data_IF_189773009227
#
_entry.id   IF_189773009227
#
_cell.length_a   1.000
_cell.length_b   1.000
_cell.length_c   1.000
_cell.angle_alpha   90.00
_cell.angle_beta   90.00
_cell.angle_gamma   90.00
#
_symmetry.space_group_name_H-M   'P 1'
#
loop_
_entity.id
_entity.type
_entity.pdbx_description
1 polymer ?
2 non-polymer ?
3 water ?
#
# COMPACT_ATOMS: atom_id res chain seq x y z
N UNK A 24 30.10 4.97 -3.99
CA UNK A 24 30.15 3.50 -3.77
C UNK A 24 29.34 3.08 -2.56
N UNK A 25 28.83 1.85 -2.59
CA UNK A 25 28.02 1.33 -1.49
C UNK A 25 28.92 0.56 -0.52
N UNK A 26 28.82 0.89 0.76
CA UNK A 26 29.63 0.21 1.76
C UNK A 26 29.11 -1.21 1.90
N UNK A 27 29.84 -2.03 2.64
CA UNK A 27 29.44 -3.41 2.86
C UNK A 27 28.17 -3.44 3.69
N UNK A 28 28.10 -2.54 4.67
CA UNK A 28 26.94 -2.46 5.55
C UNK A 28 25.67 -2.13 4.77
N UNK A 29 25.81 -1.24 3.78
CA UNK A 29 24.68 -0.83 2.95
C UNK A 29 24.24 -1.96 2.03
N UNK A 30 25.20 -2.67 1.46
CA UNK A 30 24.90 -3.79 0.56
C UNK A 30 24.16 -4.90 1.33
N UNK A 31 24.60 -5.17 2.56
CA UNK A 31 23.97 -6.21 3.37
C UNK A 31 22.56 -5.75 3.78
N UNK A 32 22.41 -4.44 3.94
CA UNK A 32 21.13 -3.87 4.32
C UNK A 32 20.11 -4.09 3.20
N UNK A 33 20.50 -3.75 1.98
CA UNK A 33 19.61 -3.93 0.83
C UNK A 33 19.29 -5.41 0.62
N UNK A 34 20.28 -6.27 0.79
CA UNK A 34 20.12 -7.70 0.61
C UNK A 34 19.08 -8.27 1.57
N UNK A 35 19.18 -7.87 2.84
CA UNK A 35 18.23 -8.33 3.85
C UNK A 35 16.82 -7.86 3.51
N UNK A 36 16.72 -6.65 2.97
CA UNK A 36 15.45 -6.06 2.60
C UNK A 36 14.89 -6.80 1.39
N UNK A 37 15.73 -7.05 0.39
CA UNK A 37 15.31 -7.76 -0.82
C UNK A 37 14.93 -9.19 -0.49
N UNK A 38 15.68 -9.81 0.42
CA UNK A 38 15.39 -11.18 0.83
C UNK A 38 14.01 -11.23 1.49
N UNK A 39 13.76 -10.28 2.38
CA UNK A 39 12.48 -10.21 3.07
C UNK A 39 11.34 -10.00 2.05
N UNK A 40 11.58 -9.16 1.04
CA UNK A 40 10.57 -8.89 0.02
C UNK A 40 10.22 -10.14 -0.82
N UNK A 41 11.25 -10.82 -1.34
CA UNK A 41 11.00 -12.01 -2.16
C UNK A 41 10.31 -13.13 -1.38
N UNK A 42 10.61 -13.24 -0.09
CA UNK A 42 10.01 -14.29 0.74
C UNK A 42 8.57 -14.01 1.13
N UNK A 43 8.19 -12.74 1.15
CA UNK A 43 6.85 -12.37 1.60
C UNK A 43 5.95 -11.63 0.63
N UNK A 44 6.40 -11.40 -0.59
CA UNK A 44 5.56 -10.70 -1.57
C UNK A 44 5.19 -11.68 -2.68
N UNK A 45 4.00 -12.24 -2.56
CA UNK A 45 3.46 -13.18 -3.54
C UNK A 45 2.97 -12.29 -4.69
N UNK A 46 3.87 -11.97 -5.63
CA UNK A 46 3.56 -11.07 -6.73
C UNK A 46 2.48 -11.55 -7.69
N UNK A 47 2.19 -12.85 -7.67
CA UNK A 47 1.17 -13.41 -8.55
C UNK A 47 -0.13 -13.63 -7.77
N UNK A 48 -0.13 -13.29 -6.49
CA UNK A 48 -1.32 -13.44 -5.65
C UNK A 48 -1.90 -14.86 -5.73
N UNK A 49 -1.06 -15.83 -6.06
CA UNK A 49 -1.48 -17.21 -6.19
C UNK A 49 -2.08 -17.82 -4.92
N UNK A 50 -1.75 -17.24 -3.78
CA UNK A 50 -2.27 -17.75 -2.51
C UNK A 50 -3.45 -16.98 -1.97
N UNK A 51 -3.98 -16.06 -2.78
CA UNK A 51 -5.13 -15.27 -2.40
C UNK A 51 -6.36 -15.96 -2.96
N UNK A 52 -7.15 -16.59 -2.08
CA UNK A 52 -8.36 -17.29 -2.53
C UNK A 52 -9.39 -17.36 -1.41
N UNK A 53 -10.55 -17.94 -1.71
CA UNK A 53 -11.63 -18.05 -0.73
C UNK A 53 -12.13 -16.67 -0.37
N UNK A 54 -11.82 -15.68 -1.19
CA UNK A 54 -12.24 -14.31 -0.95
C UNK A 54 -13.69 -14.09 -1.37
N UNK A 55 -14.34 -13.13 -0.72
CA UNK A 55 -15.73 -12.80 -1.01
C UNK A 55 -15.84 -11.96 -2.27
N UNK A 56 -16.99 -12.05 -2.93
CA UNK A 56 -17.26 -11.30 -4.16
C UNK A 56 -18.65 -10.68 -4.07
N UNK A 57 -18.86 -9.54 -4.76
CA UNK A 57 -20.16 -8.88 -4.73
C UNK A 57 -21.30 -9.79 -5.19
N UNK A 58 -22.42 -9.74 -4.46
CA UNK A 58 -23.58 -10.55 -4.78
C UNK A 58 -23.92 -10.66 -6.25
N UNK A 59 -24.48 -11.79 -6.64
CA UNK A 59 -24.87 -12.03 -8.03
C UNK A 59 -26.10 -11.22 -8.40
N UNK A 80 -27.30 12.12 6.68
CA UNK A 80 -26.51 12.42 7.87
C UNK A 80 -25.04 12.07 7.65
N UNK A 81 -24.57 11.03 8.32
CA UNK A 81 -23.19 10.58 8.18
C UNK A 81 -23.03 9.88 6.84
N UNK A 82 -24.15 9.65 6.16
CA UNK A 82 -24.15 8.99 4.86
C UNK A 82 -23.55 9.91 3.80
N UNK A 83 -23.93 11.18 3.84
CA UNK A 83 -23.41 12.16 2.88
C UNK A 83 -21.89 12.10 2.90
N UNK A 84 -21.34 11.96 4.10
CA UNK A 84 -19.89 11.88 4.26
C UNK A 84 -19.41 10.57 3.66
N UNK A 85 -20.14 9.49 3.98
CA UNK A 85 -19.81 8.16 3.48
C UNK A 85 -19.67 8.14 1.96
N UNK A 86 -20.06 9.25 1.32
CA UNK A 86 -19.96 9.36 -0.13
C UNK A 86 -18.51 9.43 -0.60
N UNK A 87 -17.59 9.08 0.29
CA UNK A 87 -16.16 9.08 -0.01
C UNK A 87 -15.86 8.08 -1.14
N UNK A 88 -16.66 7.01 -1.21
CA UNK A 88 -16.50 5.97 -2.22
C UNK A 88 -16.62 6.53 -3.63
N UNK A 89 -17.31 7.66 -3.78
CA UNK A 89 -17.50 8.29 -5.07
C UNK A 89 -16.23 8.34 -5.91
N UNK A 90 -15.17 8.87 -5.31
CA UNK A 90 -13.87 8.99 -5.97
C UNK A 90 -13.23 7.63 -6.24
N UNK A 91 -14.04 6.58 -6.23
CA UNK A 91 -13.58 5.22 -6.46
C UNK A 91 -14.47 4.52 -7.46
N UNK A 92 -13.84 3.86 -8.44
CA UNK A 92 -14.59 3.12 -9.46
C UNK A 92 -13.64 2.14 -10.11
N UNK A 93 -13.80 0.87 -9.77
CA UNK A 93 -12.95 -0.16 -10.32
C UNK A 93 -13.76 -1.39 -10.69
N UNK A 94 -13.55 -1.87 -11.90
CA UNK A 94 -14.23 -3.08 -12.33
C UNK A 94 -13.30 -4.18 -11.85
N UNK A 95 -13.80 -5.41 -11.79
CA UNK A 95 -13.01 -6.53 -11.33
C UNK A 95 -13.08 -7.66 -12.33
N UNK A 96 -11.91 -8.20 -12.67
CA UNK A 96 -11.85 -9.31 -13.60
C UNK A 96 -11.10 -10.47 -12.96
N UNK A 97 -11.68 -11.67 -13.05
CA UNK A 97 -11.06 -12.86 -12.50
C UNK A 97 -10.85 -13.88 -13.62
N UNK A 98 -9.60 -14.19 -13.91
CA UNK A 98 -9.29 -15.15 -14.97
C UNK A 98 -9.11 -16.54 -14.38
N UNK A 99 -9.99 -17.46 -14.77
CA UNK A 99 -9.91 -18.81 -14.26
C UNK A 99 -8.70 -19.56 -14.79
N UNK A 100 -8.18 -20.48 -13.98
CA UNK A 100 -7.04 -21.30 -14.37
C UNK A 100 -7.42 -22.28 -15.46
N UNK A 101 -8.63 -22.10 -16.01
CA UNK A 101 -9.14 -22.97 -17.07
C UNK A 101 -9.37 -22.17 -18.34
N UNK A 102 -9.18 -20.85 -18.26
CA UNK A 102 -9.37 -20.00 -19.43
C UNK A 102 -10.63 -19.15 -19.37
N UNK A 103 -11.52 -19.44 -18.42
CA UNK A 103 -12.75 -18.68 -18.30
C UNK A 103 -12.45 -17.31 -17.70
N UNK A 104 -13.36 -16.36 -17.94
CA UNK A 104 -13.19 -15.01 -17.42
C UNK A 104 -14.47 -14.41 -16.84
N UNK A 105 -14.40 -14.03 -15.57
CA UNK A 105 -15.53 -13.39 -14.88
C UNK A 105 -15.18 -11.91 -14.78
N UNK A 106 -16.12 -11.04 -15.14
CA UNK A 106 -15.91 -9.60 -15.07
C UNK A 106 -17.05 -8.91 -14.35
N UNK A 107 -16.71 -8.04 -13.40
CA UNK A 107 -17.71 -7.32 -12.63
C UNK A 107 -17.63 -5.82 -12.83
N UNK A 108 -18.79 -5.20 -12.99
CA UNK A 108 -18.89 -3.75 -13.16
C UNK A 108 -19.80 -3.27 -12.04
N UNK A 109 -19.29 -2.36 -11.19
CA UNK A 109 -20.03 -1.81 -10.05
C UNK A 109 -21.25 -0.99 -10.46
N UNK A 110 -22.21 -0.83 -9.54
CA UNK A 110 -23.43 -0.08 -9.80
C UNK A 110 -23.18 1.42 -9.74
N UNK A 111 -24.25 2.18 -9.55
CA UNK A 111 -24.15 3.63 -9.45
C UNK A 111 -24.82 4.02 -8.14
N UNK A 112 -24.40 5.15 -7.56
CA UNK A 112 -24.99 5.59 -6.32
C UNK A 112 -26.43 6.00 -6.59
N UNK A 113 -27.37 5.32 -5.94
CA UNK A 113 -28.78 5.61 -6.13
C UNK A 113 -29.61 5.06 -4.97
N UNK A 114 -29.44 5.64 -3.79
CA UNK A 114 -30.18 5.19 -2.62
C UNK A 114 -29.30 4.91 -1.43
N UNK A 115 -29.11 3.63 -1.12
CA UNK A 115 -28.29 3.25 0.01
C UNK A 115 -27.33 2.11 -0.29
N UNK A 116 -27.33 1.11 0.62
CA UNK A 116 -26.47 -0.07 0.51
C UNK A 116 -25.61 -0.17 -0.75
N UNK A 117 -26.25 -0.53 -1.85
CA UNK A 117 -25.60 -0.64 -3.18
C UNK A 117 -24.09 -0.27 -3.15
N UNK A 118 -23.72 0.93 -2.76
CA UNK A 118 -22.30 1.23 -2.86
C UNK A 118 -21.34 0.44 -1.92
N UNK A 119 -21.89 -0.49 -1.14
CA UNK A 119 -21.10 -1.28 -0.20
C UNK A 119 -20.90 -2.71 -0.69
N UNK A 120 -21.32 -2.99 -1.91
CA UNK A 120 -21.23 -4.33 -2.48
C UNK A 120 -19.81 -4.87 -2.66
N UNK A 121 -18.84 -3.98 -2.79
CA UNK A 121 -17.46 -4.38 -3.01
C UNK A 121 -16.58 -4.37 -1.76
N UNK A 122 -17.13 -3.88 -0.65
CA UNK A 122 -16.38 -3.80 0.60
C UNK A 122 -15.87 -5.14 1.11
N UNK A 123 -16.72 -6.16 1.17
CA UNK A 123 -16.25 -7.46 1.66
C UNK A 123 -15.03 -7.96 0.88
N UNK A 124 -15.11 -7.91 -0.45
CA UNK A 124 -14.00 -8.36 -1.30
C UNK A 124 -12.73 -7.56 -1.03
N UNK A 125 -12.86 -6.25 -1.02
CA UNK A 125 -11.71 -5.38 -0.78
C UNK A 125 -11.14 -5.58 0.63
N UNK A 126 -12.00 -5.88 1.59
CA UNK A 126 -11.54 -6.13 2.96
C UNK A 126 -10.67 -7.39 2.91
N UNK A 127 -11.09 -8.38 2.11
CA UNK A 127 -10.33 -9.61 1.97
C UNK A 127 -9.00 -9.38 1.26
N UNK A 128 -8.99 -8.53 0.24
CA UNK A 128 -7.74 -8.22 -0.48
C UNK A 128 -6.80 -7.47 0.48
N UNK A 129 -7.35 -6.50 1.21
CA UNK A 129 -6.58 -5.72 2.17
C UNK A 129 -5.91 -6.63 3.17
N UNK A 130 -6.70 -7.56 3.71
CA UNK A 130 -6.23 -8.49 4.71
C UNK A 130 -5.10 -9.36 4.19
N UNK A 131 -5.27 -9.86 2.96
CA UNK A 131 -4.24 -10.68 2.35
C UNK A 131 -2.94 -9.87 2.24
N UNK A 132 -3.06 -8.62 1.76
CA UNK A 132 -1.89 -7.75 1.63
C UNK A 132 -1.22 -7.44 2.98
N UNK A 133 -2.04 -7.13 3.98
CA UNK A 133 -1.55 -6.81 5.32
C UNK A 133 -0.73 -7.97 5.90
N UNK A 134 -1.21 -9.19 5.69
CA UNK A 134 -0.52 -10.38 6.17
C UNK A 134 0.87 -10.43 5.55
N UNK A 135 0.94 -10.14 4.25
CA UNK A 135 2.22 -10.16 3.56
C UNK A 135 3.14 -9.08 4.09
N UNK A 136 2.56 -7.94 4.46
CA UNK A 136 3.33 -6.82 5.00
C UNK A 136 3.83 -7.13 6.41
N UNK A 137 2.99 -7.77 7.21
CA UNK A 137 3.39 -8.12 8.57
C UNK A 137 4.54 -9.11 8.48
N UNK A 138 4.43 -10.06 7.56
CA UNK A 138 5.46 -11.08 7.36
C UNK A 138 6.78 -10.43 6.94
N UNK A 139 6.70 -9.44 6.05
CA UNK A 139 7.86 -8.70 5.57
C UNK A 139 8.66 -8.14 6.76
N UNK A 140 7.98 -7.34 7.57
CA UNK A 140 8.57 -6.71 8.74
C UNK A 140 9.22 -7.72 9.70
N UNK A 141 8.49 -8.78 10.03
CA UNK A 141 8.98 -9.80 10.95
C UNK A 141 10.27 -10.53 10.53
N UNK A 142 10.50 -10.70 9.23
CA UNK A 142 11.70 -11.38 8.78
C UNK A 142 12.93 -10.48 8.76
N UNK A 143 12.73 -9.17 8.91
CA UNK A 143 13.83 -8.21 8.93
C UNK A 143 14.43 -8.11 10.33
N UNK A 144 15.73 -8.34 10.44
CA UNK A 144 16.41 -8.30 11.73
C UNK A 144 16.28 -6.95 12.46
N UNK A 145 16.43 -5.85 11.72
CA UNK A 145 16.30 -4.53 12.34
C UNK A 145 14.94 -4.36 13.01
N UNK A 146 13.93 -5.04 12.47
CA UNK A 146 12.58 -4.96 13.03
C UNK A 146 12.40 -5.95 14.18
N UNK A 147 12.90 -7.17 14.00
CA UNK A 147 12.81 -8.19 15.03
C UNK A 147 13.47 -7.79 16.34
N UNK A 148 14.51 -6.95 16.26
CA UNK A 148 15.23 -6.51 17.44
C UNK A 148 14.57 -5.42 18.25
N UNK A 149 13.51 -4.83 17.72
CA UNK A 149 12.80 -3.79 18.44
C UNK A 149 11.85 -4.42 19.45
N UNK A 150 11.49 -3.67 20.50
CA UNK A 150 10.58 -4.20 21.52
C UNK A 150 9.29 -4.63 20.83
N UNK A 151 8.67 -5.70 21.30
CA UNK A 151 7.44 -6.18 20.68
C UNK A 151 6.37 -5.10 20.59
N UNK A 152 6.36 -4.17 21.55
CA UNK A 152 5.37 -3.10 21.53
C UNK A 152 5.61 -2.12 20.39
N UNK A 153 6.88 -1.83 20.11
CA UNK A 153 7.23 -0.90 19.04
C UNK A 153 6.97 -1.51 17.67
N UNK A 154 7.17 -2.82 17.56
CA UNK A 154 6.93 -3.51 16.30
C UNK A 154 5.47 -3.32 15.94
N UNK A 155 4.60 -3.43 16.95
CA UNK A 155 3.17 -3.28 16.75
C UNK A 155 2.81 -1.83 16.39
N UNK A 156 3.37 -0.89 17.12
CA UNK A 156 3.09 0.53 16.84
C UNK A 156 3.56 0.90 15.44
N UNK A 157 4.70 0.37 15.03
CA UNK A 157 5.23 0.66 13.70
C UNK A 157 4.36 0.04 12.61
N UNK A 158 3.95 -1.22 12.81
CA UNK A 158 3.10 -1.88 11.82
C UNK A 158 1.74 -1.23 11.68
N UNK A 159 1.14 -0.82 12.79
CA UNK A 159 -0.17 -0.18 12.72
C UNK A 159 -0.04 1.18 12.03
N UNK A 160 1.10 1.83 12.22
CA UNK A 160 1.28 3.12 11.59
C UNK A 160 1.63 3.10 10.11
N UNK A 161 2.35 2.07 9.67
CA UNK A 161 2.78 2.00 8.27
C UNK A 161 2.17 0.95 7.34
N UNK A 162 1.39 0.02 7.89
CA UNK A 162 0.77 -1.04 7.08
C UNK A 162 0.14 -0.55 5.76
N UNK A 163 -0.73 0.45 5.85
CA UNK A 163 -1.38 1.00 4.68
C UNK A 163 -0.34 1.49 3.66
N UNK A 164 0.63 2.25 4.16
CA UNK A 164 1.67 2.79 3.30
C UNK A 164 2.46 1.69 2.60
N UNK A 165 2.84 0.67 3.35
CA UNK A 165 3.59 -0.45 2.76
C UNK A 165 2.73 -1.15 1.70
N UNK A 166 1.44 -1.29 1.97
CA UNK A 166 0.54 -1.95 1.03
C UNK A 166 0.49 -1.18 -0.29
N UNK A 167 0.37 0.15 -0.24
CA UNK A 167 0.33 0.97 -1.44
C UNK A 167 1.62 0.87 -2.24
N UNK A 168 2.75 0.81 -1.54
CA UNK A 168 4.05 0.69 -2.21
C UNK A 168 4.10 -0.64 -2.97
N UNK A 169 3.59 -1.71 -2.35
CA UNK A 169 3.55 -3.00 -3.04
C UNK A 169 2.55 -2.97 -4.20
N UNK A 170 1.40 -2.31 -3.99
CA UNK A 170 0.39 -2.23 -5.06
C UNK A 170 0.91 -1.46 -6.26
N UNK A 171 1.78 -0.48 -6.02
CA UNK A 171 2.32 0.29 -7.13
C UNK A 171 3.17 -0.54 -8.09
N UNK A 172 3.82 -1.57 -7.57
CA UNK A 172 4.64 -2.41 -8.44
C UNK A 172 3.79 -3.27 -9.37
N UNK A 173 2.51 -3.46 -9.05
CA UNK A 173 1.65 -4.25 -9.94
C UNK A 173 0.66 -3.33 -10.67
N UNK A 174 0.87 -2.03 -10.56
CA UNK A 174 0.01 -1.05 -11.21
C UNK A 174 0.48 -0.84 -12.65
N UNK A 175 -0.46 -0.89 -13.59
CA UNK A 175 -0.12 -0.65 -14.99
C UNK A 175 -0.68 0.73 -15.28
N UNK A 176 0.21 1.71 -15.45
CA UNK A 176 -0.21 3.08 -15.70
C UNK A 176 -0.76 3.29 -17.10
N UNK A 177 -0.42 2.41 -18.03
CA UNK A 177 -0.92 2.53 -19.40
C UNK A 177 -2.42 2.26 -19.42
N UNK A 178 -2.84 1.19 -18.75
CA UNK A 178 -4.24 0.80 -18.71
C UNK A 178 -4.97 1.15 -17.41
N UNK A 179 -4.29 1.82 -16.49
CA UNK A 179 -4.92 2.16 -15.23
C UNK A 179 -5.48 0.96 -14.50
N UNK A 180 -4.72 -0.14 -14.48
CA UNK A 180 -5.19 -1.33 -13.78
C UNK A 180 -4.12 -1.99 -12.91
N UNK A 181 -4.54 -2.44 -11.74
CA UNK A 181 -3.64 -3.13 -10.82
C UNK A 181 -3.78 -4.60 -11.19
N UNK A 182 -2.69 -5.17 -11.68
CA UNK A 182 -2.67 -6.57 -12.11
C UNK A 182 -2.21 -7.47 -10.98
N UNK A 183 -3.18 -8.10 -10.33
CA UNK A 183 -2.89 -8.96 -9.19
C UNK A 183 -3.05 -10.43 -9.55
N UNK A 184 -2.15 -10.93 -10.38
CA UNK A 184 -2.23 -12.33 -10.77
C UNK A 184 -3.44 -12.55 -11.65
N UNK A 185 -4.36 -13.40 -11.19
CA UNK A 185 -5.56 -13.71 -11.94
C UNK A 185 -6.67 -12.70 -11.66
N UNK A 186 -6.40 -11.71 -10.83
CA UNK A 186 -7.37 -10.65 -10.57
C UNK A 186 -6.84 -9.33 -11.10
N UNK A 187 -7.75 -8.50 -11.59
CA UNK A 187 -7.40 -7.19 -12.10
C UNK A 187 -8.44 -6.19 -11.64
N UNK A 188 -7.99 -5.00 -11.27
CA UNK A 188 -8.87 -3.93 -10.83
C UNK A 188 -8.56 -2.76 -11.75
N UNK A 189 -9.50 -2.48 -12.65
CA UNK A 189 -9.35 -1.41 -13.64
C UNK A 189 -10.20 -0.21 -13.27
N UNK A 190 -9.64 0.98 -13.41
CA UNK A 190 -10.36 2.21 -13.11
C UNK A 190 -11.43 2.46 -14.16
N UNK A 191 -12.64 2.75 -13.69
CA UNK A 191 -13.75 3.01 -14.60
C UNK A 191 -13.64 4.47 -15.06
N UNK A 192 -13.38 4.65 -16.35
CA UNK A 192 -13.25 6.00 -16.92
C UNK A 192 -14.59 6.75 -16.87
N UNK A 193 -14.53 8.06 -16.64
CA UNK A 193 -15.73 8.87 -16.57
C UNK A 193 -15.56 10.31 -17.07
N UNK A 194 -16.31 11.20 -16.44
CA UNK A 194 -16.34 12.64 -16.74
C UNK A 194 -15.17 13.25 -17.55
N UNK A 195 -13.98 13.29 -16.97
CA UNK A 195 -12.85 13.91 -17.67
C UNK A 195 -11.56 13.13 -17.84
N UNK A 196 -11.61 11.82 -17.71
CA UNK A 196 -10.41 11.00 -17.90
C UNK A 196 -9.25 11.14 -16.94
N UNK A 197 -8.03 11.18 -17.49
CA UNK A 197 -6.81 11.27 -16.68
C UNK A 197 -6.66 12.42 -15.71
N UNK A 198 -6.92 13.63 -16.17
CA UNK A 198 -6.79 14.79 -15.32
C UNK A 198 -7.76 14.67 -14.16
N UNK A 199 -8.96 14.16 -14.46
CA UNK A 199 -10.01 13.97 -13.46
C UNK A 199 -9.62 12.95 -12.40
N UNK A 200 -8.86 11.94 -12.81
CA UNK A 200 -8.44 10.88 -11.88
C UNK A 200 -7.28 11.29 -10.98
N UNK A 201 -6.38 12.12 -11.50
CA UNK A 201 -5.23 12.55 -10.73
C UNK A 201 -5.65 13.48 -9.59
N UNK A 202 -6.91 13.92 -9.62
CA UNK A 202 -7.42 14.79 -8.58
C UNK A 202 -7.54 13.97 -7.29
N UNK A 203 -7.76 12.67 -7.44
CA UNK A 203 -7.86 11.78 -6.29
C UNK A 203 -6.41 11.55 -5.84
N UNK A 204 -6.05 12.04 -4.63
CA UNK A 204 -4.71 11.90 -4.07
C UNK A 204 -4.02 10.56 -4.27
N UNK A 205 -4.70 9.48 -3.89
CA UNK A 205 -4.14 8.14 -4.02
C UNK A 205 -3.81 7.77 -5.45
N UNK A 206 -4.70 8.12 -6.37
CA UNK A 206 -4.48 7.82 -7.78
C UNK A 206 -3.31 8.63 -8.32
N UNK A 207 -3.27 9.92 -8.01
CA UNK A 207 -2.16 10.74 -8.48
C UNK A 207 -0.87 10.17 -7.90
N UNK A 208 -0.93 9.69 -6.66
CA UNK A 208 0.24 9.11 -6.02
C UNK A 208 0.77 7.94 -6.85
N UNK A 209 -0.13 7.01 -7.19
CA UNK A 209 0.26 5.83 -7.96
C UNK A 209 0.84 6.14 -9.34
N UNK A 210 0.26 7.09 -10.06
CA UNK A 210 0.79 7.45 -11.37
C UNK A 210 2.15 8.12 -11.26
N UNK A 211 2.26 9.07 -10.33
CA UNK A 211 3.52 9.78 -10.14
C UNK A 211 4.65 8.85 -9.73
N UNK A 212 4.42 8.00 -8.74
CA UNK A 212 5.46 7.06 -8.31
C UNK A 212 5.84 6.10 -9.43
N UNK A 213 4.86 5.62 -10.17
CA UNK A 213 5.11 4.71 -11.26
C UNK A 213 5.98 5.37 -12.33
N UNK A 214 5.77 6.66 -12.53
CA UNK A 214 6.52 7.41 -13.53
C UNK A 214 8.01 7.51 -13.21
N UNK A 215 8.37 7.34 -11.95
CA UNK A 215 9.78 7.41 -11.55
C UNK A 215 10.55 6.16 -11.95
N UNK A 216 9.84 5.15 -12.45
CA UNK A 216 10.44 3.88 -12.88
C UNK A 216 11.50 3.36 -11.90
N UNK A 217 11.09 3.14 -10.65
CA UNK A 217 12.00 2.67 -9.62
C UNK A 217 12.36 1.19 -9.75
N UNK A 218 13.53 0.85 -9.20
CA UNK A 218 14.03 -0.52 -9.19
C UNK A 218 13.41 -1.23 -7.98
N UNK A 219 13.50 -2.55 -7.96
CA UNK A 219 12.97 -3.32 -6.85
C UNK A 219 13.64 -2.86 -5.56
N UNK A 220 14.95 -2.62 -5.60
CA UNK A 220 15.71 -2.18 -4.43
C UNK A 220 15.23 -0.85 -3.85
N UNK A 221 14.88 0.08 -4.72
CA UNK A 221 14.41 1.39 -4.26
C UNK A 221 13.02 1.26 -3.63
N UNK A 222 12.19 0.36 -4.16
CA UNK A 222 10.87 0.17 -3.57
C UNK A 222 10.98 -0.43 -2.16
N UNK A 223 11.87 -1.40 -1.99
CA UNK A 223 12.00 -2.03 -0.68
C UNK A 223 12.59 -1.08 0.36
N UNK A 224 13.44 -0.15 -0.08
CA UNK A 224 14.03 0.82 0.82
C UNK A 224 12.91 1.83 1.19
N UNK A 225 12.04 2.15 0.25
CA UNK A 225 10.93 3.05 0.56
C UNK A 225 10.07 2.37 1.62
N UNK A 226 9.86 1.06 1.49
CA UNK A 226 9.06 0.32 2.48
C UNK A 226 9.73 0.41 3.86
N UNK A 227 11.06 0.28 3.89
CA UNK A 227 11.80 0.33 5.15
C UNK A 227 11.71 1.72 5.79
N UNK A 228 11.93 2.75 5.00
CA UNK A 228 11.86 4.12 5.50
C UNK A 228 10.47 4.38 6.08
N UNK A 229 9.43 3.86 5.42
CA UNK A 229 8.06 4.05 5.90
C UNK A 229 7.81 3.24 7.17
N UNK A 230 8.29 2.00 7.18
CA UNK A 230 8.11 1.13 8.34
C UNK A 230 8.81 1.67 9.58
N UNK A 231 10.06 2.08 9.42
CA UNK A 231 10.84 2.60 10.54
C UNK A 231 10.69 4.11 10.72
N UNK A 232 9.46 4.56 10.93
CA UNK A 232 9.16 5.97 11.14
C UNK A 232 9.10 6.19 12.64
N UNK A 233 10.07 6.92 13.20
CA UNK A 233 10.13 7.21 14.64
C UNK A 233 8.97 8.04 15.15
N UNK A 234 8.21 8.64 14.24
CA UNK A 234 7.09 9.48 14.62
C UNK A 234 5.71 8.86 14.47
N UNK A 235 5.57 7.62 14.92
CA UNK A 235 4.29 6.93 14.88
C UNK A 235 3.81 6.92 16.33
N UNK A 236 2.50 7.11 16.56
CA UNK A 236 1.98 7.10 17.93
C UNK A 236 2.19 5.78 18.66
N UNK A 237 2.82 5.86 19.83
CA UNK A 237 3.06 4.67 20.63
C UNK A 237 4.45 4.07 20.56
N UNK A 238 5.37 4.75 19.88
CA UNK A 238 6.74 4.25 19.76
C UNK A 238 7.59 4.66 20.96
N UNK A 239 8.21 3.67 21.61
CA UNK A 239 9.06 3.92 22.76
C UNK A 239 10.51 4.19 22.36
N UNK A 240 11.09 3.27 21.60
CA UNK A 240 12.47 3.40 21.14
C UNK A 240 12.56 4.32 19.93
N UNK A 241 11.93 5.48 20.01
CA UNK A 241 11.93 6.43 18.90
C UNK A 241 13.33 6.90 18.52
N UNK A 242 14.30 6.69 19.41
CA UNK A 242 15.68 7.08 19.16
C UNK A 242 16.34 6.09 18.20
N UNK A 243 16.12 4.81 18.46
CA UNK A 243 16.67 3.75 17.63
C UNK A 243 15.98 3.73 16.27
N UNK A 244 14.66 3.85 16.28
CA UNK A 244 13.91 3.85 15.03
C UNK A 244 14.37 4.99 14.14
N UNK A 245 14.53 6.18 14.73
CA UNK A 245 14.98 7.34 13.98
C UNK A 245 16.33 7.09 13.34
N UNK A 246 17.27 6.51 14.09
CA UNK A 246 18.59 6.23 13.56
C UNK A 246 18.54 5.17 12.46
N UNK A 247 17.69 4.17 12.64
CA UNK A 247 17.55 3.12 11.63
C UNK A 247 17.02 3.72 10.33
N UNK A 248 16.01 4.58 10.46
CA UNK A 248 15.41 5.22 9.30
C UNK A 248 16.44 6.04 8.53
N UNK A 249 17.29 6.76 9.25
CA UNK A 249 18.32 7.56 8.60
C UNK A 249 19.27 6.66 7.85
N UNK A 250 19.56 5.49 8.40
CA UNK A 250 20.47 4.56 7.72
C UNK A 250 19.83 4.08 6.43
N UNK A 251 18.54 3.76 6.48
CA UNK A 251 17.84 3.32 5.27
C UNK A 251 17.81 4.44 4.24
N UNK A 252 17.55 5.66 4.69
CA UNK A 252 17.50 6.81 3.80
C UNK A 252 18.88 7.03 3.16
N UNK A 253 19.92 6.98 3.99
CA UNK A 253 21.29 7.17 3.48
C UNK A 253 21.62 6.07 2.47
N UNK A 254 21.20 4.84 2.77
CA UNK A 254 21.45 3.73 1.87
C UNK A 254 20.75 3.97 0.53
N UNK A 255 19.54 4.52 0.57
CA UNK A 255 18.78 4.79 -0.65
C UNK A 255 19.45 5.88 -1.48
N UNK A 256 19.81 6.97 -0.82
CA UNK A 256 20.46 8.10 -1.48
C UNK A 256 21.75 7.62 -2.17
N UNK A 257 22.52 6.79 -1.49
CA UNK A 257 23.77 6.26 -2.05
C UNK A 257 23.51 5.30 -3.20
N UNK A 258 22.48 4.46 -3.06
CA UNK A 258 22.13 3.51 -4.11
C UNK A 258 21.86 4.27 -5.40
N UNK A 259 21.07 5.33 -5.27
CA UNK A 259 20.71 6.16 -6.41
C UNK A 259 21.94 6.83 -7.00
N UNK A 260 22.81 7.34 -6.15
CA UNK A 260 24.03 7.99 -6.60
C UNK A 260 24.90 7.02 -7.40
N UNK A 261 25.05 5.81 -6.88
CA UNK A 261 25.89 4.79 -7.52
C UNK A 261 25.33 4.13 -8.78
N UNK A 262 24.01 4.09 -8.92
CA UNK A 262 23.44 3.42 -10.09
C UNK A 262 22.55 4.21 -11.03
N UNK A 263 22.36 5.51 -10.77
CA UNK A 263 21.50 6.31 -11.63
C UNK A 263 22.09 7.69 -11.93
N UNK A 264 23.08 7.74 -12.84
CA UNK A 264 23.75 8.98 -13.24
C UNK A 264 23.01 9.85 -14.26
N UNK A 265 21.96 9.29 -14.86
CA UNK A 265 21.19 10.03 -15.87
C UNK A 265 20.58 11.33 -15.36
N UNK A 266 20.59 12.38 -16.21
CA UNK A 266 20.03 13.70 -15.86
C UNK A 266 18.58 13.59 -15.42
N UNK A 267 17.90 12.55 -15.90
CA UNK A 267 16.50 12.36 -15.56
C UNK A 267 16.34 11.95 -14.10
N UNK A 268 17.40 11.41 -13.53
CA UNK A 268 17.36 10.95 -12.14
C UNK A 268 17.94 11.92 -11.13
N UNK A 269 18.18 13.15 -11.56
CA UNK A 269 18.69 14.14 -10.62
C UNK A 269 17.56 14.39 -9.65
N UNK A 270 17.89 14.54 -8.38
CA UNK A 270 16.90 14.82 -7.36
C UNK A 270 15.93 13.64 -7.14
N UNK A 271 16.24 12.46 -7.68
CA UNK A 271 15.34 11.32 -7.48
C UNK A 271 15.17 11.01 -6.00
N UNK A 272 16.28 10.97 -5.25
CA UNK A 272 16.20 10.70 -3.84
C UNK A 272 15.24 11.64 -3.13
N UNK A 273 15.32 12.93 -3.48
CA UNK A 273 14.45 13.92 -2.84
C UNK A 273 13.01 13.73 -3.31
N UNK A 274 12.82 13.40 -4.58
CA UNK A 274 11.47 13.17 -5.10
C UNK A 274 10.80 12.02 -4.35
N UNK A 275 11.57 10.97 -4.10
CA UNK A 275 11.08 9.78 -3.38
C UNK A 275 10.68 10.12 -1.94
N UNK A 276 11.50 10.91 -1.26
CA UNK A 276 11.21 11.28 0.12
C UNK A 276 9.94 12.13 0.17
N UNK A 277 9.79 13.02 -0.81
CA UNK A 277 8.60 13.87 -0.87
C UNK A 277 7.38 12.97 -1.08
N UNK A 278 7.54 11.91 -1.88
CA UNK A 278 6.45 10.97 -2.15
C UNK A 278 6.06 10.24 -0.86
N UNK A 279 7.05 9.85 -0.09
CA UNK A 279 6.79 9.16 1.17
C UNK A 279 6.06 10.07 2.15
N UNK A 280 6.42 11.35 2.14
CA UNK A 280 5.77 12.33 3.02
C UNK A 280 4.32 12.42 2.59
N UNK A 281 4.11 12.47 1.28
CA UNK A 281 2.77 12.56 0.70
C UNK A 281 1.95 11.32 1.01
N UNK A 282 2.58 10.15 0.96
CA UNK A 282 1.88 8.89 1.24
C UNK A 282 1.40 8.84 2.69
N UNK A 283 2.21 9.40 3.59
CA UNK A 283 1.87 9.44 4.99
C UNK A 283 0.61 10.29 5.18
N UNK A 284 0.56 11.41 4.45
CA UNK A 284 -0.60 12.30 4.50
C UNK A 284 -1.83 11.57 3.96
N UNK A 285 -1.66 10.88 2.83
CA UNK A 285 -2.75 10.11 2.22
C UNK A 285 -3.22 9.02 3.18
N UNK A 286 -2.27 8.44 3.93
CA UNK A 286 -2.57 7.39 4.89
C UNK A 286 -3.52 7.89 5.98
N UNK A 287 -3.23 9.06 6.55
CA UNK A 287 -4.07 9.62 7.59
C UNK A 287 -5.50 9.89 7.09
N UNK A 288 -5.61 10.45 5.89
CA UNK A 288 -6.92 10.73 5.32
C UNK A 288 -7.75 9.49 4.99
N UNK A 289 -7.10 8.48 4.42
CA UNK A 289 -7.82 7.26 4.09
C UNK A 289 -8.23 6.47 5.32
N UNK A 290 -7.46 6.59 6.40
CA UNK A 290 -7.78 5.89 7.64
C UNK A 290 -9.08 6.49 8.19
N UNK A 291 -9.14 7.82 8.19
CA UNK A 291 -10.34 8.52 8.65
C UNK A 291 -11.54 8.19 7.76
N UNK A 292 -11.29 8.02 6.49
CA UNK A 292 -12.34 7.66 5.55
C UNK A 292 -12.84 6.25 5.88
N UNK A 293 -11.91 5.33 6.12
CA UNK A 293 -12.26 3.96 6.45
C UNK A 293 -13.02 3.86 7.77
N UNK A 294 -12.56 4.56 8.78
CA UNK A 294 -13.23 4.51 10.07
C UNK A 294 -14.67 5.01 10.00
N UNK A 295 -14.90 6.07 9.22
CA UNK A 295 -16.25 6.61 9.08
C UNK A 295 -17.20 5.62 8.42
N UNK A 296 -16.70 4.92 7.41
CA UNK A 296 -17.50 3.92 6.71
C UNK A 296 -17.74 2.73 7.63
N UNK A 297 -16.72 2.37 8.40
CA UNK A 297 -16.78 1.25 9.35
C UNK A 297 -17.82 1.52 10.42
N UNK A 298 -17.91 2.77 10.85
CA UNK A 298 -18.85 3.16 11.89
C UNK A 298 -20.30 2.98 11.45
N UNK A 299 -20.57 3.30 10.20
CA UNK A 299 -21.92 3.18 9.63
C UNK A 299 -22.20 1.80 9.06
N UNK A 300 -21.21 1.22 8.38
CA UNK A 300 -21.38 -0.09 7.77
C UNK A 300 -20.13 -0.94 7.98
N UNK A 301 -20.08 -1.69 9.10
CA UNK A 301 -18.94 -2.55 9.44
C UNK A 301 -18.57 -3.53 8.33
N UNK A 302 -17.26 -3.69 8.12
CA UNK A 302 -16.75 -4.59 7.09
C UNK A 302 -15.31 -4.98 7.38
N UNK A 303 -14.65 -4.21 8.24
CA UNK A 303 -13.25 -4.47 8.57
C UNK A 303 -13.09 -5.86 9.18
N UNK A 304 -12.14 -6.63 8.64
CA UNK A 304 -11.88 -7.97 9.16
C UNK A 304 -11.16 -7.85 10.51
N UNK A 305 -11.04 -8.97 11.24
CA UNK A 305 -10.36 -8.92 12.54
C UNK A 305 -8.95 -8.34 12.43
N UNK A 306 -8.20 -8.74 11.41
CA UNK A 306 -6.84 -8.23 11.27
C UNK A 306 -6.85 -6.73 11.01
N UNK A 307 -7.76 -6.29 10.16
CA UNK A 307 -7.87 -4.86 9.87
C UNK A 307 -8.29 -4.15 11.14
N UNK A 308 -9.18 -4.78 11.91
CA UNK A 308 -9.62 -4.17 13.16
C UNK A 308 -8.42 -3.99 14.09
N UNK A 309 -7.59 -5.03 14.19
CA UNK A 309 -6.39 -4.98 15.02
C UNK A 309 -5.48 -3.83 14.59
N UNK A 310 -5.17 -3.81 13.31
CA UNK A 310 -4.30 -2.79 12.75
C UNK A 310 -4.84 -1.36 12.87
N UNK A 311 -6.17 -1.21 12.85
CA UNK A 311 -6.77 0.12 12.96
C UNK A 311 -7.14 0.50 14.38
N UNK A 312 -6.89 -0.41 15.33
CA UNK A 312 -7.20 -0.11 16.73
C UNK A 312 -8.63 -0.34 17.20
N UNK A 313 -9.43 -1.04 16.40
CA UNK A 313 -10.82 -1.32 16.77
C UNK A 313 -10.83 -2.46 17.81
N UNK A 314 -11.38 -2.17 18.99
CA UNK A 314 -11.41 -3.13 20.09
C UNK A 314 -12.47 -4.24 20.05
N UNK A 315 -13.58 -3.98 19.38
CA UNK A 315 -14.64 -4.97 19.31
C UNK A 315 -15.76 -4.65 20.29
N UNK A 316 -15.56 -3.62 21.12
CA UNK A 316 -16.54 -3.20 22.11
C UNK A 316 -17.25 -1.93 21.65
X LIG B 1 -6.00 -1.92 -4.53
X LIG B 1 -13.36 -0.93 -4.14
X LIG B 1 -14.56 1.17 -3.27
X LIG B 1 -4.81 -3.01 1.27
X LIG B 1 -5.09 -1.51 1.10
X LIG B 1 -4.05 -0.71 1.92
X LIG B 1 -6.58 -1.16 1.51
X LIG B 1 -6.93 -1.59 2.62
X LIG B 1 -12.24 0.70 -2.54
X LIG B 1 -13.31 0.32 -3.28
X LIG B 1 -10.90 0.00 -2.38
X LIG B 1 -9.43 -2.34 -0.02
X LIG B 1 -13.63 2.98 0.96
X LIG B 1 -14.17 1.36 2.94
X LIG B 1 -13.12 2.10 2.13
X LIG B 1 -11.81 1.96 2.48
X LIG B 1 -10.60 2.63 1.82
X LIG B 1 -8.85 0.48 1.58
X LIG B 1 -9.20 0.06 2.70
X LIG B 1 -8.14 3.92 1.09
X LIG B 1 -5.75 0.28 -1.04
X LIG B 1 -7.88 3.74 -3.90
X LIG B 1 -5.83 2.60 -4.97
X LIG B 1 -6.50 3.09 -3.70
X LIG B 1 -5.84 2.91 -2.53
X LIG B 1 -6.14 3.27 -1.03
X LIG B 1 -7.68 -0.28 0.60
X LIG B 1 -6.78 0.81 -0.25
X LIG B 1 -6.97 2.22 -0.25
X LIG B 1 -8.19 2.78 0.64
X LIG B 1 -9.49 1.84 0.92
X LIG B 1 -10.11 1.47 -0.56
X LIG B 1 -10.34 -0.07 -0.90
X LIG B 1 -8.83 -0.99 -0.58
X LIG B 1 -8.26 -1.42 -2.01
X LIG B 1 -7.12 -2.46 -2.24
X LIG B 1 -6.84 -2.62 -3.74
X LIG B 1 -5.13 -0.78 -4.04
X LIG B 1 -5.90 -2.27 -5.99
#
# INVERSE_FOLDING_TARGET
MKKGHHHHHHGSERTGTQPLGVQGLTEEQRMMIRELMDAQMKTFDTTFSHFKNFRLPGVLSSGCELPESLQAPSREEAAKWSQVRKDLCSLKVSLQLRGEDGSVWNYKPPADSGGKEIFSLLPHMADMSTYMFKGIISFAKVISYFRDLPIEDQISLLKGAAFELCQLRFNTVFNAETGTWECGRLSYCLEDTAGGFQQLLLEPMLKFHYMLKKLQLHEEEYVLMQAISLFSPDRPGVLQHRVVDQLQEQFAITLKSYIECNRPQPAHRFLFLKIMAMLTELRSINAQHTQRLLRIQDIHPFATPLMQELFGITGS
HYF C1 C2 C3 C4 C5 C6 C7 O8 C9 C10 C11 C12 C13 C14 C15 C16 C17 C18 O19 O20 O21 C22 C23 C24 C25 C26 C27 C28 C29 C30 C31 C32 C33 C34 C35 C36 C37 C38 C39
#
